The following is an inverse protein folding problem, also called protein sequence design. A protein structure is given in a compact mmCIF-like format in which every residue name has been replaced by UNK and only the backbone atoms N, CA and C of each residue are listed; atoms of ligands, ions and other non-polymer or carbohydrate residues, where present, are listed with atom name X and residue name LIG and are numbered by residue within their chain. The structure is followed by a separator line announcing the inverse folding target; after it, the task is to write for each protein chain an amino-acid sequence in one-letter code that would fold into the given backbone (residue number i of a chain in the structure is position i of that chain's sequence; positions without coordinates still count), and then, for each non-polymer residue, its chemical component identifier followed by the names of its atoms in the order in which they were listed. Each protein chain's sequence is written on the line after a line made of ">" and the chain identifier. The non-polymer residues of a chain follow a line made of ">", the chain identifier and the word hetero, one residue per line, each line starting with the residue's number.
data_IF_753395080981
#
_entry.id   IF_753395080981
#
_cell.length_a   1.000
_cell.length_b   1.000
_cell.length_c   1.000
_cell.angle_alpha   90.00
_cell.angle_beta   90.00
_cell.angle_gamma   90.00
#
_symmetry.space_group_name_H-M   'P 1'
#
loop_
_entity.id
_entity.type
_entity.pdbx_description
1 polymer ?
#
# COMPACT_ATOMS: atom_id res chain seq x y z
N UNK A 1 73.17 -32.14 -11.12
CA UNK A 1 74.05 -31.43 -11.26
C UNK A 1 74.08 -30.11 -10.32
N UNK A 2 72.89 -29.54 -10.06
CA UNK A 2 73.02 -28.49 -9.38
C UNK A 2 72.45 -28.33 -7.87
N UNK A 3 72.13 -29.56 -7.34
CA UNK A 3 71.67 -30.07 -5.58
C UNK A 3 73.06 -29.96 -5.26
N UNK A 4 73.92 -30.44 -5.82
CA UNK A 4 75.77 -30.83 -5.28
C UNK A 4 76.42 -29.23 -4.48
N UNK A 5 75.78 -28.46 -5.46
CA UNK A 5 76.44 -27.04 -5.24
C UNK A 5 76.11 -26.19 -4.14
N UNK A 6 74.38 -26.29 -3.69
CA UNK A 6 74.05 -25.94 -2.74
C UNK A 6 74.59 -26.37 -1.77
N UNK A 7 75.02 -27.57 -1.51
CA UNK A 7 75.29 -28.46 -0.26
C UNK A 7 76.71 -27.85 -0.04
N UNK A 8 77.46 -27.39 -0.80
CA UNK A 8 78.75 -27.03 -0.31
C UNK A 8 78.73 -25.58 -0.10
N UNK A 9 78.11 -24.66 -0.50
CA UNK A 9 77.68 -23.39 -0.06
C UNK A 9 77.44 -23.18 1.51
N UNK A 10 76.74 -24.15 1.76
CA UNK A 10 75.95 -24.46 3.54
C UNK A 10 77.42 -24.76 4.28
N UNK A 11 78.19 -25.29 3.71
CA UNK A 11 79.33 -26.06 4.89
C UNK A 11 80.91 -24.72 4.94
N UNK A 12 80.75 -23.98 4.22
CA UNK A 12 81.88 -22.63 4.39
C UNK A 12 81.97 -21.42 5.40
N UNK A 13 80.95 -21.34 6.33
CA UNK A 13 80.64 -20.56 7.61
C UNK A 13 81.38 -20.88 8.64
N UNK A 14 82.87 -20.80 8.38
CA UNK A 14 83.24 -20.56 10.14
C UNK A 14 83.18 -19.59 10.78
N UNK A 15 82.53 -19.52 11.91
CA UNK A 15 82.85 -18.11 12.64
C UNK A 15 84.46 -17.78 13.37
N UNK A 16 84.88 -16.57 12.95
CA UNK A 16 85.89 -16.49 13.69
C UNK A 16 85.85 -16.26 14.87
N UNK A 17 86.88 -16.80 16.13
CA UNK A 17 87.03 -16.89 17.12
C UNK A 17 87.08 -15.07 17.94
N UNK A 18 86.37 -14.98 18.37
CA UNK A 18 86.61 -13.54 18.87
C UNK A 18 86.26 -13.85 20.62
N UNK A 19 87.61 -13.78 21.15
CA UNK A 19 87.74 -13.06 22.69
C UNK A 19 87.10 -11.40 22.98
N UNK A 20 86.22 -11.65 24.25
CA UNK A 20 85.81 -10.65 24.40
C UNK A 20 84.28 -10.79 25.07
N UNK A 21 84.56 -11.48 26.71
CA UNK A 21 83.08 -11.66 27.67
C UNK A 21 82.47 -9.82 27.52
N UNK A 22 81.46 -10.05 27.50
CA UNK A 22 80.85 -8.70 27.36
C UNK A 22 78.87 -9.03 27.14
N UNK A 23 78.71 -9.41 28.26
CA UNK A 23 77.02 -9.51 28.52
C UNK A 23 76.61 -8.84 27.92
N UNK A 24 76.11 -8.77 26.56
CA UNK A 24 74.76 -7.66 26.02
C UNK A 24 73.18 -8.51 26.15
N UNK A 25 72.93 -7.42 27.19
CA UNK A 25 71.64 -7.82 27.81
C UNK A 25 70.99 -7.22 26.21
N UNK A 26 70.26 -7.42 25.50
CA UNK A 26 69.25 -6.97 24.75
C UNK A 26 68.08 -6.43 25.19
N UNK A 27 67.90 -5.41 25.81
CA UNK A 27 66.46 -4.68 26.14
C UNK A 27 65.58 -4.45 25.20
N UNK A 28 64.82 -5.58 24.74
CA UNK A 28 63.67 -5.85 23.60
C UNK A 28 62.76 -4.14 24.27
N UNK A 29 63.13 -2.97 23.58
CA UNK A 29 62.71 -1.48 23.85
C UNK A 29 61.46 -1.94 22.64
N UNK A 30 60.18 -2.81 22.73
CA UNK A 30 59.37 -2.46 21.51
C UNK A 30 58.75 -0.92 21.44
N UNK A 31 58.21 -0.38 20.59
CA UNK A 31 58.46 0.99 20.48
C UNK A 31 57.39 1.43 21.16
N UNK A 32 57.65 2.30 22.13
CA UNK A 32 57.17 3.02 23.12
C UNK A 32 55.57 3.59 22.06
N UNK A 33 54.21 2.97 22.93
CA UNK A 33 53.14 3.15 22.29
C UNK A 33 52.81 4.67 22.12
N UNK A 34 52.52 5.05 20.69
CA UNK A 34 51.88 6.51 20.39
C UNK A 34 51.10 7.19 21.48
N UNK A 35 50.24 6.58 21.85
CA UNK A 35 49.36 7.50 23.10
C UNK A 35 49.26 6.14 24.17
N UNK A 36 48.94 7.39 24.91
CA UNK A 36 48.68 6.60 26.45
C UNK A 36 47.18 5.28 25.92
N UNK A 37 47.49 4.09 26.56
CA UNK A 37 46.38 3.19 26.56
C UNK A 37 45.11 3.24 27.78
N UNK A 38 44.13 4.03 27.07
CA UNK A 38 42.82 4.17 27.66
C UNK A 38 41.78 2.65 28.27
N UNK A 39 41.31 3.01 29.63
CA UNK A 39 40.56 1.92 29.70
C UNK A 39 39.58 1.41 28.92
N UNK A 40 38.96 1.75 27.97
CA UNK A 40 38.38 1.30 26.85
C UNK A 40 39.01 0.90 25.53
N UNK A 41 40.02 0.78 25.58
CA UNK A 41 41.22 0.42 24.57
C UNK A 41 41.70 -1.00 25.22
N UNK A 42 41.68 -1.17 26.83
CA UNK A 42 42.24 -2.07 27.34
C UNK A 42 41.47 -3.22 27.12
N UNK A 43 39.62 -2.59 28.05
CA UNK A 43 38.58 -3.51 27.89
C UNK A 43 38.35 -3.87 26.80
N UNK A 44 38.44 -2.91 25.65
CA UNK A 44 37.91 -3.91 24.01
C UNK A 44 38.87 -5.00 23.53
N UNK A 45 40.01 -4.79 23.86
CA UNK A 45 41.35 -5.43 24.07
C UNK A 45 40.81 -7.08 24.66
N UNK A 46 40.77 -7.21 25.97
CA UNK A 46 40.45 -7.58 27.05
C UNK A 46 38.91 -8.89 26.24
N UNK A 47 37.95 -8.19 25.81
CA UNK A 47 36.71 -8.44 25.35
C UNK A 47 37.09 -9.55 24.16
N UNK A 48 37.34 -8.71 23.13
CA UNK A 48 37.51 -9.31 21.82
C UNK A 48 38.14 -10.08 21.39
N UNK A 49 39.94 -9.80 22.00
CA UNK A 49 40.88 -10.35 21.31
C UNK A 49 40.91 -12.37 21.47
N UNK A 50 39.63 -12.91 22.07
CA UNK A 50 39.51 -14.54 21.59
C UNK A 50 37.71 -14.56 21.83
N UNK A 51 37.16 -13.63 20.99
CA UNK A 51 35.76 -13.69 20.73
C UNK A 51 35.38 -14.32 19.78
N UNK A 52 34.74 -15.06 19.26
CA UNK A 52 34.01 -15.81 18.01
C UNK A 52 32.80 -15.54 18.04
N UNK A 53 32.88 -14.21 17.02
CA UNK A 53 31.61 -14.06 16.18
C UNK A 53 30.38 -14.77 16.00
N UNK A 54 31.36 -15.85 15.45
CA UNK A 54 30.02 -16.73 14.87
C UNK A 54 29.39 -17.76 15.68
N UNK A 55 29.49 -17.58 16.98
CA UNK A 55 29.38 -18.51 17.96
C UNK A 55 28.01 -18.02 18.99
N UNK A 56 27.32 -18.54 19.15
CA UNK A 56 25.77 -18.36 20.10
C UNK A 56 26.40 -17.77 21.26
N UNK A 57 25.46 -16.35 21.63
CA UNK A 57 26.56 -15.83 23.22
C UNK A 57 26.23 -16.93 24.04
N UNK A 58 25.32 -17.84 24.16
CA UNK A 58 25.27 -18.32 25.54
C UNK A 58 25.95 -20.20 25.39
N UNK A 59 26.58 -20.19 26.23
CA UNK A 59 27.91 -21.70 26.01
C UNK A 59 27.08 -22.44 26.49
N UNK A 60 25.61 -22.76 26.98
CA UNK A 60 24.59 -23.87 27.77
C UNK A 60 23.45 -24.28 26.74
N UNK A 61 23.30 -25.33 26.68
CA UNK A 61 21.53 -25.46 26.14
C UNK A 61 20.83 -24.87 26.56
N UNK A 62 20.45 -23.79 26.66
CA UNK A 62 19.41 -22.56 27.06
C UNK A 62 19.57 -21.63 25.63
N UNK A 63 18.01 -21.34 25.66
CA UNK A 63 17.99 -20.21 24.28
C UNK A 63 18.34 -18.94 24.84
N UNK A 64 19.01 -18.10 23.94
CA UNK A 64 19.62 -16.98 23.93
C UNK A 64 18.28 -16.15 23.74
N UNK A 65 17.54 -15.12 24.49
CA UNK A 65 16.41 -14.59 24.38
C UNK A 65 17.07 -13.35 23.63
N UNK A 66 15.64 -12.77 22.29
CA UNK A 66 16.07 -11.78 21.55
C UNK A 66 14.80 -10.86 21.70
N UNK A 67 14.68 -9.85 22.52
CA UNK A 67 13.83 -8.87 22.70
C UNK A 67 13.56 -8.12 21.14
N UNK A 68 13.02 -8.57 20.43
CA UNK A 68 12.49 -7.25 18.97
C UNK A 68 11.87 -6.03 19.40
N UNK A 69 11.71 -5.19 18.84
CA UNK A 69 10.70 -4.10 18.75
C UNK A 69 10.77 -3.26 17.21
N UNK A 70 10.01 -2.95 16.76
CA UNK A 70 9.85 -2.26 15.62
C UNK A 70 9.31 -0.82 15.86
N UNK A 71 10.35 0.00 15.43
CA UNK A 71 9.79 1.33 15.28
C UNK A 71 9.16 2.36 13.99
N UNK A 72 8.43 2.52 13.32
CA UNK A 72 7.49 3.06 12.25
C UNK A 72 8.13 4.10 12.24
N UNK A 73 8.88 4.80 11.13
CA UNK A 73 9.46 6.04 10.72
C UNK A 73 8.33 6.45 9.59
N UNK A 74 8.37 6.02 8.01
CA UNK A 74 7.65 6.40 7.54
C UNK A 74 7.07 5.08 6.63
N UNK A 75 5.84 4.79 6.05
CA UNK A 75 5.30 4.09 5.26
C UNK A 75 4.69 4.94 3.95
N UNK A 76 5.29 3.79 2.68
CA UNK A 76 5.24 4.15 1.45
C UNK A 76 4.11 2.40 1.31
N UNK A 77 3.17 3.05 0.41
CA UNK A 77 2.42 1.97 -0.18
C UNK A 77 1.90 2.04 -1.93
N UNK A 78 2.17 1.00 -2.63
CA UNK A 78 2.42 0.39 -3.88
C UNK A 78 1.45 -0.06 -4.28
N UNK A 79 0.04 0.07 -4.15
CA UNK A 79 -1.41 -0.68 -4.60
C UNK A 79 -1.45 -1.78 -5.67
N UNK A 80 -0.33 -1.00 -7.21
CA UNK A 80 -0.02 -1.60 -7.79
C UNK A 80 0.63 -2.57 -8.17
N UNK A 81 1.53 -3.15 -6.94
CA UNK A 81 2.68 -4.17 -6.81
C UNK A 81 2.43 -4.98 -6.04
N UNK A 82 0.68 -4.41 -5.41
CA UNK A 82 0.34 -5.26 -3.70
C UNK A 82 2.08 -4.99 -2.80
N UNK A 83 2.59 -3.92 -2.63
CA UNK A 83 3.35 -3.74 -1.62
C UNK A 83 3.37 -3.19 -0.83
N UNK A 84 3.84 -2.62 0.58
CA UNK A 84 4.19 -1.72 1.40
C UNK A 84 5.66 -2.26 1.56
N UNK A 85 6.26 -0.70 1.83
CA UNK A 85 7.51 0.01 2.23
C UNK A 85 7.46 0.57 3.21
N UNK A 86 8.10 0.16 4.19
CA UNK A 86 8.29 0.53 5.69
C UNK A 86 10.22 0.94 5.56
N UNK A 87 10.03 2.78 6.35
CA UNK A 87 11.77 2.70 6.86
C UNK A 87 11.22 2.64 8.41
N UNK A 88 12.29 2.14 8.80
CA UNK A 88 12.31 1.57 10.87
C UNK A 88 13.08 1.87 10.88
N UNK A 89 13.17 2.08 12.51
CA UNK A 89 14.11 1.38 13.44
C UNK A 89 13.75 -0.32 13.84
N UNK A 90 14.73 -0.97 13.95
CA UNK A 90 14.52 -2.31 14.75
C UNK A 90 15.56 -2.40 15.79
N UNK A 91 14.77 -2.41 16.68
CA UNK A 91 15.35 -2.36 18.27
C UNK A 91 15.49 -3.89 18.44
N UNK A 92 16.91 -4.89 18.29
CA UNK A 92 17.62 -5.91 19.09
C UNK A 92 18.06 -5.41 20.24
N UNK A 93 17.87 -6.76 21.62
CA UNK A 93 18.59 -6.69 22.48
C UNK A 93 18.44 -8.10 22.77
N UNK A 94 19.49 -8.54 23.25
CA UNK A 94 20.41 -9.93 23.84
C UNK A 94 21.24 -9.69 24.62
N UNK A 95 21.53 -10.81 25.20
CA UNK A 95 22.62 -11.06 26.62
C UNK A 95 23.72 -11.94 26.04
N UNK A 96 24.51 -11.55 26.18
CA UNK A 96 25.86 -12.06 25.95
C UNK A 96 27.03 -12.38 26.68
N UNK A 97 27.19 -13.25 28.06
CA UNK A 97 27.78 -13.98 28.70
C UNK A 97 29.69 -13.74 28.56
N UNK A 98 29.53 -13.54 27.43
CA UNK A 98 31.16 -13.70 26.95
C UNK A 98 31.51 -11.76 26.83
N UNK A 99 30.46 -10.68 26.82
CA UNK A 99 30.95 -9.94 26.84
C UNK A 99 30.81 -8.95 28.03
N UNK A 100 30.63 -9.53 29.61
CA UNK A 100 31.09 -9.24 30.34
C UNK A 100 32.21 -8.63 31.19
N UNK A 101 31.76 -7.96 31.72
CA UNK A 101 33.28 -6.95 32.69
C UNK A 101 32.37 -6.72 33.93
N UNK A 102 33.49 -6.56 34.89
CA UNK A 102 33.59 -5.81 36.07
C UNK A 102 33.97 -4.34 35.87
N UNK A 103 32.97 -3.40 36.44
CA UNK A 103 33.17 -1.46 35.96
C UNK A 103 34.39 -1.15 36.88
N UNK A 104 34.49 -1.79 38.03
CA UNK A 104 35.81 -1.43 39.06
C UNK A 104 36.96 -1.76 38.32
N UNK A 105 37.34 -2.41 37.38
CA UNK A 105 38.67 -2.81 36.69
C UNK A 105 39.26 -2.08 35.97
N UNK A 106 37.90 -1.44 35.11
CA UNK A 106 38.37 -0.67 33.82
C UNK A 106 37.59 0.99 33.92
N UNK A 107 37.95 1.19 35.07
CA UNK A 107 37.43 2.97 35.44
C UNK A 107 36.48 3.12 35.78
N UNK A 108 35.57 2.56 36.15
CA UNK A 108 33.75 2.60 36.03
C UNK A 108 33.30 2.21 34.88
N UNK A 109 33.60 2.11 33.80
CA UNK A 109 32.96 1.89 32.40
C UNK A 109 31.73 1.09 32.74
N UNK A 110 30.81 1.56 32.41
CA UNK A 110 29.02 0.81 32.63
C UNK A 110 28.82 0.52 30.86
N UNK A 111 29.84 0.94 29.95
CA UNK A 111 29.27 0.79 28.74
C UNK A 111 30.33 0.62 27.71
N UNK A 112 30.10 0.47 26.59
CA UNK A 112 30.84 0.65 25.50
C UNK A 112 30.43 0.21 24.38
N UNK A 113 30.85 1.29 22.90
CA UNK A 113 30.54 0.93 21.46
C UNK A 113 31.53 0.54 20.88
N UNK A 114 30.95 -0.92 20.44
CA UNK A 114 31.50 -1.62 19.18
C UNK A 114 31.07 -1.99 18.22
N UNK A 115 31.58 -1.48 17.09
CA UNK A 115 31.18 -1.98 15.45
C UNK A 115 31.01 -3.81 15.63
N UNK A 116 29.48 -3.33 14.61
CA UNK A 116 28.17 -4.02 14.47
C UNK A 116 29.11 -5.67 14.18
N UNK A 117 29.88 -5.58 13.27
CA UNK A 117 30.61 -7.15 12.37
C UNK A 117 31.39 -7.60 13.89
N UNK A 118 32.29 -6.81 14.81
CA UNK A 118 32.95 -7.08 15.88
C UNK A 118 32.18 -8.42 17.23
N UNK A 119 31.11 -7.86 17.20
CA UNK A 119 30.06 -8.94 18.12
C UNK A 119 29.65 -9.92 17.09
N UNK A 120 28.70 -11.07 17.88
CA UNK A 120 27.93 -11.58 16.92
C UNK A 120 26.74 -11.11 17.32
N UNK A 121 25.65 -11.48 15.71
CA UNK A 121 24.47 -10.77 15.45
C UNK A 121 23.49 -12.08 15.19
N UNK A 122 21.68 -11.77 16.00
CA UNK A 122 21.05 -12.91 15.17
C UNK A 122 20.76 -12.03 14.07
N UNK A 123 20.52 -13.22 12.67
CA UNK A 123 20.13 -13.71 11.45
C UNK A 123 18.76 -13.25 11.50
N UNK A 124 17.88 -12.38 11.81
CA UNK A 124 16.91 -11.97 11.44
C UNK A 124 17.00 -11.57 9.93
N UNK A 125 15.52 -12.30 9.71
CA UNK A 125 14.76 -11.94 7.90
C UNK A 125 13.33 -11.29 7.97
N UNK A 126 12.81 -10.73 7.11
CA UNK A 126 11.27 -10.41 6.80
C UNK A 126 11.73 -11.86 5.54
N UNK A 127 10.78 -12.96 6.10
CA UNK A 127 10.06 -14.16 5.36
C UNK A 127 9.32 -13.53 3.95
N UNK A 128 8.29 -12.98 4.06
CA UNK A 128 7.53 -12.39 3.56
C UNK A 128 7.82 -11.47 2.48
N UNK A 129 9.49 -10.33 1.93
CA UNK A 129 9.53 -9.72 1.79
C UNK A 129 9.21 -10.21 0.10
N UNK A 130 9.61 -8.35 -0.67
CA UNK A 130 9.70 -8.70 -2.24
C UNK A 130 11.20 -8.07 -2.73
N UNK A 131 11.59 -8.63 -3.53
CA UNK A 131 12.82 -8.41 -3.90
C UNK A 131 14.29 -9.91 -3.19
N UNK A 132 15.02 -9.57 -3.95
CA UNK A 132 16.32 -10.45 -3.51
C UNK A 132 16.03 -10.27 -1.95
N UNK A 133 15.91 -11.65 -1.03
CA UNK A 133 15.78 -11.87 0.29
C UNK A 133 17.45 -11.10 0.84
N UNK A 134 17.90 -9.70 0.55
CA UNK A 134 18.44 -9.34 1.78
C UNK A 134 18.17 -9.39 2.93
N UNK A 135 19.07 -9.99 3.31
CA UNK A 135 19.29 -9.88 4.91
C UNK A 135 18.77 -8.55 5.37
N UNK A 136 18.44 -8.20 6.36
CA UNK A 136 17.99 -6.60 6.81
C UNK A 136 19.11 -5.63 6.01
N UNK A 137 18.84 -4.97 5.42
CA UNK A 137 19.38 -4.40 4.53
C UNK A 137 21.11 -4.25 5.53
N UNK A 138 21.87 -4.28 5.00
CA UNK A 138 23.42 -3.27 5.58
C UNK A 138 23.96 -2.41 5.36
N UNK A 139 22.56 -1.56 5.44
CA UNK A 139 22.47 -0.46 5.21
C UNK A 139 22.95 0.43 6.41
N UNK A 140 24.35 0.40 6.28
CA UNK A 140 24.95 1.74 7.77
C UNK A 140 25.00 0.89 9.25
N UNK A 141 26.31 0.01 9.30
CA UNK A 141 26.91 -0.55 10.21
C UNK A 141 26.83 0.14 11.69
N UNK A 142 25.92 0.50 11.99
CA UNK A 142 25.85 1.03 13.73
C UNK A 142 26.40 0.45 14.59
N UNK A 143 26.96 0.99 15.70
CA UNK A 143 27.90 0.77 16.74
C UNK A 143 26.79 0.22 17.41
N UNK A 144 26.93 -0.85 18.20
CA UNK A 144 26.17 -2.08 18.92
C UNK A 144 26.73 -1.53 20.64
N UNK A 145 25.98 -0.55 21.11
CA UNK A 145 25.71 -1.11 22.57
C UNK A 145 26.12 -1.69 23.62
N UNK A 146 27.20 -2.32 24.05
CA UNK A 146 27.31 -3.34 24.92
C UNK A 146 27.47 -2.87 26.41
N UNK A 147 27.02 -3.02 27.23
CA UNK A 147 26.97 -2.61 29.12
C UNK A 147 27.50 -4.05 29.93
N UNK A 148 27.80 -3.51 30.84
CA UNK A 148 29.15 -4.02 31.51
C UNK A 148 28.19 -5.87 32.04
N UNK A 149 26.96 -5.77 32.16
CA UNK A 149 26.35 -6.93 32.34
C UNK A 149 26.21 -7.95 31.19
N UNK A 150 26.53 -7.70 30.13
CA UNK A 150 26.85 -8.53 28.73
C UNK A 150 25.38 -8.42 28.34
N UNK A 151 24.56 -7.18 28.46
CA UNK A 151 23.36 -6.79 27.59
C UNK A 151 23.93 -6.43 26.27
N UNK A 152 23.30 -6.07 25.79
CA UNK A 152 23.55 -5.61 23.92
C UNK A 152 22.66 -5.36 23.41
N UNK A 153 22.36 -4.12 23.01
CA UNK A 153 21.78 -3.41 22.39
C UNK A 153 21.74 -3.14 20.98
N UNK A 154 21.38 -3.31 19.96
CA UNK A 154 21.54 -2.38 18.64
C UNK A 154 20.21 -2.24 18.18
N UNK A 155 20.44 -1.04 17.22
CA UNK A 155 19.27 -0.28 16.61
C UNK A 155 19.76 0.17 15.28
N UNK A 156 19.60 -0.73 14.52
CA UNK A 156 20.09 -0.02 12.79
C UNK A 156 18.70 0.37 12.25
N UNK A 157 19.21 1.16 11.21
CA UNK A 157 17.80 1.71 10.50
C UNK A 157 17.89 0.96 8.81
N UNK A 158 16.12 0.33 9.12
CA UNK A 158 16.23 -0.53 8.06
C UNK A 158 14.81 -0.53 7.12
N UNK A 159 15.21 -0.41 6.10
CA UNK A 159 14.03 -0.67 5.09
C UNK A 159 13.36 -1.97 4.47
N UNK A 160 11.74 -1.87 5.26
CA UNK A 160 11.44 -3.65 4.81
C UNK A 160 10.51 -3.35 4.05
N UNK A 161 10.25 -3.99 2.96
CA UNK A 161 9.09 -4.71 1.76
C UNK A 161 8.87 -5.80 1.65
N UNK A 162 7.29 -5.98 1.83
CA UNK A 162 7.04 -6.52 2.00
C UNK A 162 5.78 -7.13 0.83
N UNK A 163 5.17 -8.16 1.08
CA UNK A 163 3.35 -8.41 -0.08
C UNK A 163 2.85 -8.56 1.06
N UNK A 164 1.70 -7.47 0.45
CA UNK A 164 0.21 -6.99 1.47
C UNK A 164 -0.91 -7.68 0.33
N UNK A 165 -1.96 -8.20 0.71
CA UNK A 165 -2.79 -8.41 -0.03
C UNK A 165 -4.32 -7.06 0.27
N UNK A 166 -4.31 -6.37 -0.71
CA UNK A 166 -4.94 -4.95 -0.85
C UNK A 166 -6.79 -5.23 -0.85
N UNK A 167 -7.91 -4.86 -0.27
CA UNK A 167 -8.62 -4.81 -0.36
C UNK A 167 -9.23 -3.71 -0.97
N UNK A 168 -9.12 -3.22 -1.85
CA UNK A 168 -9.83 -1.73 -2.76
C UNK A 168 -11.38 -1.91 -2.52
N UNK A 169 -12.24 -2.75 -2.38
CA UNK A 169 -13.69 -2.35 -2.38
C UNK A 169 -14.58 -1.15 -2.00
N UNK A 170 -13.71 -0.92 -0.91
CA UNK A 170 -14.38 0.49 0.16
C UNK A 170 -13.53 1.34 0.15
N UNK A 171 -12.56 1.47 -1.13
CA UNK A 171 -11.39 3.08 -1.55
C UNK A 171 -12.71 4.14 -1.96
N UNK A 172 -12.30 5.44 -0.89
CA UNK A 172 -11.02 5.69 -0.65
C UNK A 172 -11.22 5.68 1.20
N UNK A 173 -12.43 4.75 1.62
CA UNK A 173 -12.68 4.70 2.68
C UNK A 173 -12.13 3.68 3.11
N UNK A 174 -11.04 3.09 2.88
CA UNK A 174 -10.22 1.40 2.77
C UNK A 174 -9.26 1.22 4.02
N UNK A 175 -9.44 0.20 4.67
CA UNK A 175 -8.84 -0.77 5.64
C UNK A 175 -7.85 -1.57 5.33
N UNK A 176 -6.64 -1.33 5.50
CA UNK A 176 -5.53 -2.52 5.24
C UNK A 176 -5.12 -3.21 6.19
N UNK A 177 -5.00 -4.75 5.99
CA UNK A 177 -4.51 -5.31 7.16
C UNK A 177 -3.15 -6.21 6.15
N UNK A 178 -1.72 -5.88 6.58
CA UNK A 178 -0.40 -6.33 6.38
C UNK A 178 0.27 -6.87 7.31
N UNK A 179 0.89 -7.63 6.84
CA UNK A 179 1.75 -8.59 7.80
C UNK A 179 3.48 -8.54 7.32
N UNK A 180 3.83 -8.50 8.28
CA UNK A 180 5.38 -8.41 8.34
C UNK A 180 5.93 -9.31 9.53
N UNK A 181 6.89 -10.69 8.64
CA UNK A 181 7.00 -11.78 9.61
C UNK A 181 8.68 -11.44 9.49
N UNK A 182 8.69 -11.45 10.69
CA UNK A 182 10.38 -11.59 11.26
C UNK A 182 11.18 -12.81 11.71
N UNK A 183 11.66 -13.25 11.36
CA UNK A 183 12.22 -14.53 12.31
C UNK A 183 13.82 -14.89 12.18
N UNK A 184 14.45 -15.49 12.65
CA UNK A 184 15.77 -16.38 12.52
C UNK A 184 15.57 -17.33 11.36
N UNK A 185 16.73 -17.15 10.43
CA UNK A 185 16.43 -18.50 9.21
C UNK A 185 17.09 -19.45 9.52
N UNK A 186 18.00 -19.48 10.34
CA UNK A 186 19.11 -20.65 10.52
C UNK A 186 18.96 -20.92 11.93
N UNK A 187 18.50 -20.53 12.97
CA UNK A 187 18.50 -20.69 14.68
C UNK A 187 16.65 -20.99 14.62
N UNK A 188 17.00 -22.91 15.28
CA UNK A 188 15.73 -23.13 15.80
C UNK A 188 14.91 -22.50 17.05
N UNK A 189 13.95 -22.65 17.24
CA UNK A 189 13.53 -22.43 18.83
C UNK A 189 13.68 -22.40 19.68
N UNK A 190 14.54 -23.40 20.05
CA UNK A 190 15.80 -24.05 20.77
C UNK A 190 16.58 -23.09 20.97
N UNK A 191 16.96 -22.60 20.08
CA UNK A 191 18.30 -21.69 20.48
C UNK A 191 17.98 -20.66 20.33
N UNK A 192 17.34 -19.64 19.99
CA UNK A 192 16.92 -18.38 20.02
C UNK A 192 15.38 -18.27 20.36
N UNK A 193 14.93 -17.63 21.29
CA UNK A 193 13.85 -17.21 21.60
C UNK A 193 13.33 -16.02 21.26
N UNK A 194 11.99 -16.09 21.03
CA UNK A 194 11.88 -14.29 20.31
C UNK A 194 10.95 -13.68 21.54
N UNK A 195 10.98 -12.67 21.68
CA UNK A 195 9.70 -11.74 22.74
C UNK A 195 10.18 -10.15 22.12
N UNK A 196 8.33 -9.99 21.84
CA UNK A 196 7.86 -8.98 21.34
C UNK A 196 8.21 -8.15 22.82
N UNK A 197 9.28 -6.97 22.37
CA UNK A 197 9.19 -5.81 22.98
C UNK A 197 7.96 -5.21 23.27
N UNK A 198 7.57 -4.46 24.26
CA UNK A 198 6.26 -3.43 24.30
C UNK A 198 6.50 -2.15 23.55
N UNK A 199 7.57 -1.84 23.25
CA UNK A 199 8.16 -0.55 22.49
C UNK A 199 7.67 -0.60 21.21
N UNK A 200 6.95 -1.02 20.99
CA UNK A 200 6.50 -1.05 19.40
C UNK A 200 5.59 0.64 19.11
N UNK A 201 6.23 1.39 18.14
CA UNK A 201 5.92 2.77 18.26
C UNK A 201 5.98 3.49 17.01
N UNK A 202 4.92 4.15 16.51
CA UNK A 202 4.72 4.82 15.98
C UNK A 202 5.46 6.47 15.61
N UNK A 203 6.03 6.71 14.79
CA UNK A 203 7.44 8.12 15.36
C UNK A 203 5.81 9.18 14.54
N UNK A 204 5.93 10.22 15.23
CA UNK A 204 4.59 11.26 14.54
C UNK A 204 5.07 11.36 13.31
N UNK A 205 6.00 11.13 12.95
CA UNK A 205 6.57 11.27 10.81
C UNK A 205 5.81 10.37 10.44
N UNK A 206 5.56 9.10 10.91
CA UNK A 206 5.05 8.05 10.02
C UNK A 206 3.39 8.46 10.23
N UNK A 207 3.35 8.92 11.25
CA UNK A 207 1.40 9.81 11.68
C UNK A 207 1.12 11.33 10.89
N UNK A 208 2.61 11.44 10.09
CA UNK A 208 2.27 12.57 8.45
C UNK A 208 1.60 11.99 7.57
N UNK A 209 1.86 10.76 7.17
CA UNK A 209 1.61 10.05 5.86
C UNK A 209 0.00 10.08 5.86
N UNK A 210 -0.19 9.82 4.76
CA UNK A 210 -1.90 10.03 4.10
C UNK A 210 -2.31 8.74 4.74
N UNK A 211 -1.83 7.72 5.87
CA UNK A 211 -2.43 6.43 6.80
C UNK A 211 -2.23 7.20 7.99
N UNK A 212 -3.26 6.26 8.59
CA UNK A 212 -3.03 6.06 9.92
C UNK A 212 -2.83 4.40 10.80
N UNK A 213 -1.88 4.32 10.91
CA UNK A 213 -1.05 2.80 11.11
C UNK A 213 -1.41 2.77 13.08
N UNK A 214 -2.17 1.29 12.75
CA UNK A 214 -1.75 0.94 14.33
C UNK A 214 -0.95 -0.32 13.61
N UNK A 215 -0.09 -0.95 14.93
CA UNK A 215 0.81 -2.11 15.32
C UNK A 215 0.70 -2.67 16.21
N UNK A 216 0.88 -3.97 16.07
CA UNK A 216 0.82 -5.28 16.94
C UNK A 216 0.97 -6.06 16.81
N UNK A 217 2.17 -6.63 17.63
CA UNK A 217 2.95 -8.01 17.56
C UNK A 217 3.05 -9.01 18.30
N UNK A 218 2.86 -10.31 17.44
CA UNK A 218 2.62 -11.69 17.89
C UNK A 218 3.86 -12.57 17.71
N UNK A 219 4.39 -13.20 18.63
CA UNK A 219 5.29 -14.48 18.19
C UNK A 219 4.36 -16.13 18.04
N UNK A 220 5.10 -16.48 16.81
CA UNK A 220 4.28 -17.28 16.45
C UNK A 220 5.78 -18.65 16.40
N UNK A 221 4.85 -19.74 16.63
CA UNK A 221 5.79 -20.34 16.51
C UNK A 221 5.41 -21.74 15.23
N UNK A 222 6.09 -22.05 14.29
CA UNK A 222 6.08 -22.30 13.00
C UNK A 222 7.15 -23.97 12.60
N UNK A 223 5.89 -24.94 12.40
CA UNK A 223 7.36 -26.15 11.88
C UNK A 223 6.90 -26.10 10.32
N UNK A 224 8.23 -25.93 9.33
CA UNK A 224 8.56 -25.76 8.27
C UNK A 224 8.64 -27.34 8.04
N UNK A 225 7.99 -27.62 6.58
CA UNK A 225 8.32 -29.01 5.91
C UNK A 225 9.74 -29.11 5.53
N UNK A 226 10.55 -28.56 5.46
CA UNK A 226 12.04 -29.01 5.73
C UNK A 226 12.57 -29.37 6.50
N UNK A 227 12.14 -29.25 7.84
CA UNK A 227 13.23 -29.44 9.00
C UNK A 227 12.30 -30.40 10.20
N UNK A 228 13.00 -30.72 11.30
CA UNK A 228 12.04 -31.34 12.57
C UNK A 228 11.86 -30.52 13.09
N UNK A 229 12.82 -29.02 13.53
CA UNK A 229 12.25 -28.43 14.73
C UNK A 229 11.32 -27.19 14.08
N UNK A 230 10.88 -26.36 15.32
CA UNK A 230 10.21 -25.98 14.80
C UNK A 230 10.78 -24.30 15.43
N UNK A 231 10.65 -23.33 14.62
CA UNK A 231 11.11 -21.86 14.53
C UNK A 231 10.22 -20.85 14.71
N UNK A 232 10.69 -20.06 15.26
CA UNK A 232 9.71 -18.68 15.98
C UNK A 232 9.86 -17.86 15.24
N UNK A 233 8.81 -16.83 15.03
CA UNK A 233 8.88 -15.63 14.46
C UNK A 233 8.54 -14.48 15.05
N UNK A 234 8.50 -13.20 15.05
CA UNK A 234 7.28 -12.35 15.52
C UNK A 234 6.66 -11.51 14.07
N UNK A 235 5.39 -11.43 14.41
CA UNK A 235 4.65 -11.30 13.05
C UNK A 235 3.65 -10.35 13.31
N UNK A 236 4.78 -9.02 12.72
CA UNK A 236 3.92 -7.27 13.29
C UNK A 236 2.56 -7.33 12.58
N UNK A 237 1.43 -6.89 12.41
CA UNK A 237 -0.06 -7.03 12.23
C UNK A 237 -0.26 -5.33 11.83
N UNK A 238 -0.10 -4.42 10.99
CA UNK A 238 -0.25 -3.47 10.33
C UNK A 238 -1.57 -3.22 10.24
N UNK A 239 -2.39 -2.75 11.01
CA UNK A 239 -4.14 -2.17 10.68
C UNK A 239 -3.51 -0.57 9.83
N UNK A 240 -4.06 -0.20 8.74
CA UNK A 240 -3.42 0.49 8.11
C UNK A 240 -4.53 1.81 7.19
N UNK A 241 -5.25 2.75 8.08
CA UNK A 241 -6.56 3.43 7.64
C UNK A 241 -5.86 4.39 6.89
N UNK A 242 -7.00 4.17 5.58
CA UNK A 242 -6.54 5.64 4.66
C UNK A 242 -7.11 6.99 5.21
N UNK A 243 -6.54 8.18 4.55
CA UNK A 243 -7.02 9.74 5.40
C UNK A 243 -7.55 9.88 4.05
N UNK A 244 -8.83 9.68 4.01
CA UNK A 244 -9.79 9.40 2.71
C UNK A 244 -10.40 11.10 2.61
N UNK A 245 -10.12 12.32 2.94
CA UNK A 245 -10.51 13.62 3.00
C UNK A 245 -10.32 13.99 1.94
N UNK A 246 -8.94 14.10 1.40
CA UNK A 246 -8.56 14.54 0.33
C UNK A 246 -8.99 14.12 -0.78
N UNK A 247 -9.60 12.74 -1.03
CA UNK A 247 -9.51 11.94 -1.94
C UNK A 247 -11.65 12.45 -2.39
N UNK A 248 -12.32 12.48 -0.90
CA UNK A 248 -13.77 12.85 -1.11
C UNK A 248 -13.83 13.75 -1.63
N UNK A 249 -12.66 15.30 -1.81
CA UNK A 249 -13.23 16.52 -2.58
C UNK A 249 -12.86 16.00 -3.97
N UNK A 250 -12.36 15.43 -4.01
CA UNK A 250 -11.84 15.41 -6.08
C UNK A 250 -12.98 14.09 -6.52
N UNK A 251 -13.30 13.60 -5.44
CA UNK A 251 -14.34 12.34 -6.53
C UNK A 251 -15.83 12.79 -6.13
N UNK A 252 -16.61 13.26 -4.99
CA UNK A 252 -17.95 13.43 -4.73
C UNK A 252 -18.77 14.48 -5.71
N UNK A 253 -17.49 15.78 -5.52
CA UNK A 253 -18.19 16.64 -6.55
C UNK A 253 -18.41 16.39 -8.12
N UNK A 254 -17.81 15.82 -8.93
CA UNK A 254 -18.29 15.23 -10.46
C UNK A 254 -18.99 14.29 -9.71
N UNK A 255 -19.14 13.16 -9.29
CA UNK A 255 -20.02 12.58 -9.20
C UNK A 255 -21.69 12.79 -9.00
N UNK A 256 -21.41 13.90 -7.93
CA UNK A 256 -23.15 14.49 -7.84
C UNK A 256 -22.96 15.64 -9.23
N UNK A 257 -22.40 16.28 -9.78
CA UNK A 257 -22.60 16.71 -11.05
C UNK A 257 -23.18 16.15 -12.36
N UNK A 258 -22.04 14.82 -12.14
CA UNK A 258 -22.71 14.05 -13.05
C UNK A 258 -24.09 13.36 -13.01
N UNK A 259 -24.53 13.06 -11.53
CA UNK A 259 -25.96 12.43 -11.55
C UNK A 259 -27.36 13.32 -12.08
N UNK A 260 -27.15 15.14 -11.47
CA UNK A 260 -27.38 15.80 -11.89
C UNK A 260 -28.02 16.19 -13.81
N UNK A 261 -26.74 16.13 -13.79
CA UNK A 261 -26.64 16.25 -15.69
C UNK A 261 -27.65 14.86 -16.59
N UNK A 262 -27.11 14.04 -15.09
CA UNK A 262 -28.42 12.81 -15.85
C UNK A 262 -29.60 12.67 -15.99
N UNK A 263 -29.78 13.38 -14.58
CA UNK A 263 -31.73 13.28 -14.27
C UNK A 263 -32.00 14.65 -15.34
N UNK A 264 -31.37 15.81 -14.87
CA UNK A 264 -31.53 17.02 -16.12
C UNK A 264 -31.92 16.66 -17.47
N UNK A 265 -31.34 15.88 -18.12
CA UNK A 265 -31.37 15.48 -19.21
C UNK A 265 -33.10 15.37 -20.05
N UNK A 266 -33.75 14.54 -18.66
CA UNK A 266 -34.96 13.98 -18.77
C UNK A 266 -35.80 15.08 -18.57
N UNK A 267 -35.80 16.24 -18.38
CA UNK A 267 -36.68 17.29 -18.28
C UNK A 267 -36.13 18.26 -19.34
N UNK A 268 -35.28 17.91 -20.40
CA UNK A 268 -35.74 19.01 -21.70
C UNK A 268 -36.39 18.45 -22.45
N UNK A 269 -36.68 19.28 -23.35
CA UNK A 269 -37.63 18.94 -24.50
C UNK A 269 -37.01 17.94 -25.75
N UNK A 270 -38.03 16.69 -25.74
CA UNK A 270 -37.37 15.81 -26.69
C UNK A 270 -37.38 16.35 -28.30
N UNK A 271 -37.37 17.50 -28.65
CA UNK A 271 -37.31 18.04 -29.89
C UNK A 271 -36.07 18.77 -29.73
N UNK A 272 -35.53 19.23 -28.51
CA UNK A 272 -34.07 19.81 -28.99
C UNK A 272 -32.88 19.09 -28.76
N UNK A 273 -31.96 19.99 -29.82
CA UNK A 273 -30.85 18.79 -29.96
C UNK A 273 -29.96 19.24 -28.95
N UNK A 274 -30.00 20.09 -28.10
CA UNK A 274 -29.38 20.05 -26.90
C UNK A 274 -29.08 18.84 -25.92
N UNK A 275 -30.30 18.35 -26.10
CA UNK A 275 -30.34 16.88 -25.13
C UNK A 275 -29.38 15.83 -25.90
N UNK A 276 -28.98 15.72 -26.78
CA UNK A 276 -27.99 14.89 -27.29
C UNK A 276 -26.60 15.32 -26.77
N UNK A 277 -26.53 16.62 -27.34
CA UNK A 277 -25.52 17.10 -26.75
C UNK A 277 -24.84 17.02 -24.99
N UNK A 278 -25.83 17.49 -24.52
CA UNK A 278 -25.78 16.95 -22.99
C UNK A 278 -25.30 15.68 -22.74
N UNK A 279 -26.04 14.75 -23.40
CA UNK A 279 -25.83 13.43 -23.32
C UNK A 279 -24.20 13.19 -23.44
N UNK A 280 -23.45 13.59 -24.47
CA UNK A 280 -22.08 13.29 -25.17
C UNK A 280 -21.28 13.81 -24.03
N UNK A 281 -21.39 15.01 -23.48
CA UNK A 281 -20.67 15.31 -22.51
C UNK A 281 -21.01 15.23 -21.21
N UNK A 282 -21.91 14.53 -21.03
CA UNK A 282 -21.76 13.23 -19.44
C UNK A 282 -21.27 12.25 -19.85
N UNK A 283 -21.04 11.42 -20.56
CA UNK A 283 -20.92 10.03 -21.30
C UNK A 283 -18.83 10.60 -21.63
N UNK A 284 -18.88 11.57 -22.04
CA UNK A 284 -17.37 11.90 -21.98
C UNK A 284 -16.19 11.91 -20.47
N UNK A 285 -17.42 13.04 -19.81
CA UNK A 285 -17.14 13.23 -18.44
C UNK A 285 -16.75 12.33 -17.54
N UNK A 286 -17.77 11.09 -17.59
CA UNK A 286 -18.14 9.81 -16.83
C UNK A 286 -16.36 8.93 -17.54
N UNK A 287 -16.29 9.02 -18.54
CA UNK A 287 -15.36 7.94 -18.92
C UNK A 287 -13.57 8.26 -18.79
N UNK A 288 -13.77 10.21 -18.47
CA UNK A 288 -12.80 11.02 -18.10
C UNK A 288 -12.11 10.35 -16.73
N UNK A 289 -13.20 10.42 -15.91
CA UNK A 289 -13.15 9.81 -14.63
C UNK A 289 -12.47 8.28 -14.96
N UNK A 290 -13.17 7.49 -15.76
CA UNK A 290 -12.86 6.26 -15.70
C UNK A 290 -11.38 5.58 -15.97
N UNK A 291 -11.36 6.95 -17.11
CA UNK A 291 -9.62 6.47 -17.32
C UNK A 291 -8.84 6.62 -16.26
N UNK A 292 -9.19 8.40 -15.23
CA UNK A 292 -8.15 8.36 -14.11
C UNK A 292 -7.88 7.53 -13.12
N UNK A 293 -9.64 6.78 -13.00
CA UNK A 293 -9.51 5.49 -12.33
C UNK A 293 -8.14 4.07 -12.45
N UNK A 294 -8.71 3.91 -14.30
CA UNK A 294 -7.68 3.08 -14.88
C UNK A 294 -6.19 3.56 -14.38
N UNK A 295 -5.78 4.68 -14.42
CA UNK A 295 -4.27 5.65 -14.77
C UNK A 295 -4.07 4.93 -13.00
N UNK A 296 -4.63 4.83 -11.59
CA UNK A 296 -4.42 4.61 -10.32
C UNK A 296 -4.02 2.74 -10.17
N UNK A 297 -4.32 2.29 -11.28
CA UNK A 297 -3.57 1.03 -10.96
C UNK A 297 -4.43 0.09 -9.93
N UNK A 298 -5.99 0.24 -9.67
CA UNK A 298 -6.66 -0.76 -8.91
C UNK A 298 -6.71 -2.05 -9.20
N UNK A 299 -6.14 -2.27 -10.88
CA UNK A 299 -6.38 -3.90 -11.26
C UNK A 299 -5.84 -4.81 -10.68
N UNK A 300 -4.77 -4.95 -9.94
CA UNK A 300 -4.07 -5.56 -9.22
C UNK A 300 -4.75 -6.36 -7.87
N UNK A 301 -5.65 -5.58 -7.26
CA UNK A 301 -6.98 -6.06 -6.17
C UNK A 301 -7.79 -6.83 -6.67
N UNK A 302 -7.87 -8.16 -6.41
CA UNK A 302 -8.72 -9.15 -6.98
C UNK A 302 -10.25 -8.89 -6.83
N UNK A 303 -10.56 -7.74 -6.43
CA UNK A 303 -12.19 -6.64 -6.53
C UNK A 303 -12.56 -5.36 -7.75
N UNK A 304 -13.10 -5.12 -7.59
CA UNK A 304 -13.09 -3.70 -8.30
C UNK A 304 -13.48 -2.70 -7.30
N UNK A 305 -12.92 -1.66 -6.92
CA UNK A 305 -14.00 -0.46 -6.33
C UNK A 305 -15.34 -0.08 -6.34
N UNK A 306 -15.92 -0.08 -5.07
CA UNK A 306 -16.94 0.64 -5.67
C UNK A 306 -17.83 1.90 -6.27
N UNK A 307 -17.40 3.02 -6.10
CA UNK A 307 -16.60 3.63 -6.92
C UNK A 307 -16.57 3.83 -8.77
N UNK A 308 -15.74 2.65 -8.60
CA UNK A 308 -15.83 2.39 -10.16
C UNK A 308 -16.82 1.87 -10.89
N UNK A 309 -17.06 1.05 -10.32
CA UNK A 309 -18.76 0.30 -10.82
C UNK A 309 -19.82 1.20 -10.72
N UNK A 310 -20.04 2.43 -9.56
CA UNK A 310 -20.78 3.34 -10.16
C UNK A 310 -20.75 4.07 -11.23
N UNK A 311 -19.45 4.40 -11.39
CA UNK A 311 -19.18 5.60 -12.61
C UNK A 311 -19.35 4.49 -14.12
N UNK A 312 -19.03 2.83 -13.76
CA UNK A 312 -19.14 2.29 -14.83
C UNK A 312 -20.95 1.99 -15.16
N UNK A 313 -21.87 1.58 -13.97
CA UNK A 313 -22.83 1.67 -14.17
C UNK A 313 -23.77 2.76 -14.94
N UNK A 314 -22.79 3.88 -14.28
CA UNK A 314 -23.63 5.55 -14.67
C UNK A 314 -23.47 5.36 -15.84
N UNK A 315 -22.01 4.85 -16.64
CA UNK A 315 -21.85 5.12 -18.31
C UNK A 315 -23.05 4.48 -18.96
N UNK A 316 -23.30 3.24 -18.62
CA UNK A 316 -24.08 2.45 -19.21
C UNK A 316 -25.73 3.02 -19.09
N UNK A 317 -26.31 3.59 -18.06
CA UNK A 317 -27.24 4.57 -17.94
C UNK A 317 -27.44 5.36 -18.58
N UNK A 318 -26.14 6.27 -19.18
CA UNK A 318 -26.07 7.98 -20.11
C UNK A 318 -26.14 6.98 -21.59
N UNK A 319 -25.08 5.46 -21.84
CA UNK A 319 -25.57 5.37 -23.26
C UNK A 319 -26.88 4.20 -23.50
N UNK A 320 -27.75 4.43 -22.60
CA UNK A 320 -29.27 3.92 -22.80
C UNK A 320 -30.01 5.41 -23.09
N UNK A 321 -29.76 6.15 -22.43
CA UNK A 321 -30.52 7.37 -21.86
C UNK A 321 -30.61 7.98 -23.53
N UNK A 322 -28.64 8.47 -24.28
CA UNK A 322 -28.65 8.87 -25.21
C UNK A 322 -29.19 7.88 -26.41
N UNK A 323 -29.47 6.46 -26.58
CA UNK A 323 -30.35 5.87 -27.44
C UNK A 323 -31.77 5.92 -27.31
N UNK A 324 -32.52 6.44 -26.28
CA UNK A 324 -33.80 6.42 -25.87
C UNK A 324 -34.09 8.32 -26.61
N UNK A 325 -32.70 9.15 -25.87
CA UNK A 325 -33.22 10.62 -26.57
C UNK A 325 -33.05 10.63 -28.46
N UNK A 326 -32.25 9.50 -29.15
CA UNK A 326 -32.02 9.92 -30.44
C UNK A 326 -33.42 9.21 -30.81
N UNK A 327 -34.18 8.39 -30.28
CA UNK A 327 -36.00 7.52 -30.36
C UNK A 327 -36.37 9.01 -30.46
N UNK A 328 -36.45 9.40 -29.54
CA UNK A 328 -37.41 10.31 -28.90
C UNK A 328 -37.32 11.63 -30.00
N UNK A 329 -36.04 11.91 -29.92
CA UNK A 329 -35.80 12.75 -31.33
C UNK A 329 -36.67 12.63 -32.88
N UNK A 330 -36.19 11.25 -33.10
CA UNK A 330 -36.60 10.84 -34.70
C UNK A 330 -38.57 10.49 -34.44
N UNK A 331 -38.98 10.39 -33.15
CA UNK A 331 -40.05 10.31 -33.54
C UNK A 331 -41.12 11.30 -33.51
N UNK A 332 -40.67 12.87 -32.80
CA UNK A 332 -40.91 14.16 -32.98
C UNK A 332 -40.83 14.95 -34.13
N UNK A 333 -39.53 14.49 -34.63
CA UNK A 333 -39.03 14.81 -36.36
C UNK A 333 -39.87 13.99 -37.17
N UNK A 334 -40.69 13.22 -36.94
CA UNK A 334 -41.27 12.19 -38.17
C UNK A 334 -42.43 13.05 -39.23
N UNK A 335 -41.83 12.87 -40.74
CA UNK A 335 -42.33 13.49 -41.67
C UNK A 335 -43.79 13.48 -41.47
N UNK A 336 -43.92 11.94 -41.75
CA UNK A 336 -45.60 11.46 -42.21
C UNK A 336 -45.52 10.48 -40.60
N UNK A 337 -46.14 11.19 -40.15
CA UNK A 337 -46.56 10.05 -38.69
C UNK A 337 -47.77 9.80 -39.09
N UNK A 338 -47.80 8.58 -38.62
CA UNK A 338 -48.97 7.71 -38.62
C UNK A 338 -49.87 8.06 -37.33
N UNK A 339 -51.34 7.95 -36.97
CA UNK A 339 -52.00 7.99 -35.73
C UNK A 339 -51.56 6.68 -35.01
N UNK A 340 -51.57 7.28 -33.35
CA UNK A 340 -50.94 5.90 -32.43
C UNK A 340 -52.41 4.96 -32.52
N UNK A 341 -51.45 3.99 -32.22
CA UNK A 341 -52.76 2.93 -31.83
C UNK A 341 -53.49 3.20 -30.78
N UNK A 342 -55.12 2.44 -30.51
CA UNK A 342 -55.62 2.75 -29.72
C UNK A 342 -55.48 2.88 -28.20
N UNK A 343 -54.66 1.57 -28.03
CA UNK A 343 -54.03 0.71 -26.95
C UNK A 343 -53.27 1.37 -26.56
N UNK A 344 -52.21 2.21 -27.05
CA UNK A 344 -50.86 2.88 -26.68
C UNK A 344 -51.64 3.86 -26.06
N UNK A 345 -52.79 4.59 -26.68
CA UNK A 345 -53.40 6.40 -26.50
C UNK A 345 -53.98 5.86 -25.09
N UNK A 346 -54.52 4.83 -25.29
CA UNK A 346 -55.15 4.39 -23.61
C UNK A 346 -53.96 4.41 -22.47
N UNK A 347 -53.04 3.18 -22.98
CA UNK A 347 -52.00 3.44 -21.72
C UNK A 347 -51.12 5.12 -21.51
N UNK A 348 -50.94 5.91 -22.20
CA UNK A 348 -50.17 6.83 -22.40
C UNK A 348 -51.10 7.70 -21.86
N UNK A 349 -52.71 8.00 -21.92
CA UNK A 349 -53.56 8.98 -20.40
C UNK A 349 -53.37 8.49 -19.48
N UNK A 350 -52.81 7.11 -19.11
CA UNK A 350 -53.24 6.44 -17.80
C UNK A 350 -51.83 7.03 -17.13
N UNK A 351 -50.67 6.60 -18.01
CA UNK A 351 -49.40 6.39 -17.39
C UNK A 351 -48.85 8.36 -17.31
N UNK A 352 -49.54 9.42 -18.20
CA UNK A 352 -49.29 10.61 -18.72
C UNK A 352 -49.95 11.32 -16.86
N UNK A 353 -50.78 10.91 -16.98
CA UNK A 353 -51.81 11.16 -15.40
C UNK A 353 -50.95 10.77 -14.19
N UNK A 354 -50.44 9.83 -14.30
CA UNK A 354 -49.46 9.41 -12.90
C UNK A 354 -48.29 10.44 -12.82
N UNK A 355 -47.45 10.49 -14.10
CA UNK A 355 -46.46 11.20 -14.04
C UNK A 355 -47.06 13.04 -14.01
N UNK A 356 -47.87 13.10 -13.77
CA UNK A 356 -48.08 14.93 -13.70
C UNK A 356 -47.56 15.66 -15.23
N UNK A 357 -48.07 14.92 -16.44
CA UNK A 357 -47.59 15.63 -18.02
C UNK A 357 -48.72 15.86 -18.14
N UNK A 358 -49.22 17.54 -18.02
CA UNK A 358 -51.07 17.87 -18.94
C UNK A 358 -51.04 17.47 -19.94
N UNK A 359 -52.20 17.23 -20.36
CA UNK A 359 -52.70 17.28 -22.09
C UNK A 359 -52.78 18.38 -22.42
N UNK A 360 -51.82 19.01 -22.85
CA UNK A 360 -51.78 20.24 -23.42
C UNK A 360 -52.40 20.26 -24.53
N UNK A 361 -53.37 18.82 -25.39
CA UNK A 361 -54.48 18.80 -26.45
C UNK A 361 -55.86 19.67 -26.27
N UNK A 362 -55.86 20.13 -25.54
CA UNK A 362 -57.44 20.63 -25.11
C UNK A 362 -57.04 22.54 -25.15
N UNK A 363 -56.59 23.31 -25.47
CA UNK A 363 -56.41 24.67 -25.10
C UNK A 363 -56.63 24.91 -26.80
N UNK A 364 -56.51 24.72 -27.72
CA UNK A 364 -56.62 25.54 -28.94
C UNK A 364 -57.61 24.60 -29.64
N UNK A 365 -58.94 25.06 -29.68
CA UNK A 365 -60.15 25.32 -30.26
C UNK A 365 -60.79 26.62 -30.83
N UNK A 366 -59.67 26.89 -31.26
CA UNK A 366 -59.71 28.38 -31.99
C UNK A 366 -60.49 27.98 -33.04
N UNK A 367 -61.40 27.89 -33.45
CA UNK A 367 -61.89 28.19 -34.97
C UNK A 367 -60.97 28.37 -36.60
N UNK A 368 -61.25 27.12 -37.37
CA UNK A 368 -60.46 27.31 -38.50
C UNK A 368 -61.45 27.86 -39.66
N UNK A 369 -61.91 29.07 -39.99
CA UNK A 369 -62.71 29.78 -41.04
C UNK A 369 -61.81 29.30 -42.34
N UNK A 370 -61.96 28.37 -43.61
CA UNK A 370 -61.64 27.79 -44.69
C UNK A 370 -60.53 27.78 -45.33
N UNK A 371 -60.43 26.06 -45.21
CA UNK A 371 -59.70 25.58 -46.86
C UNK A 371 -58.56 24.21 -46.30
N UNK A 372 -59.07 23.07 -47.20
CA UNK A 372 -58.88 21.88 -47.15
C UNK A 372 -57.07 21.61 -46.80
N UNK A 373 -56.55 22.44 -47.33
CA UNK A 373 -55.15 22.60 -46.94
C UNK A 373 -54.75 22.98 -45.57
N UNK A 374 -55.77 23.62 -45.14
CA UNK A 374 -55.47 24.12 -43.50
C UNK A 374 -55.44 23.01 -42.63
N UNK A 375 -56.61 22.36 -42.91
CA UNK A 375 -57.47 20.86 -42.01
C UNK A 375 -56.60 19.51 -42.16
N UNK A 376 -55.66 19.39 -42.89
CA UNK A 376 -54.45 18.97 -43.12
C UNK A 376 -53.25 19.41 -42.78
N UNK A 377 -53.39 20.27 -42.25
CA UNK A 377 -51.98 20.56 -41.54
C UNK A 377 -52.38 20.51 -40.42
N UNK A 378 -53.28 21.11 -39.92
CA UNK A 378 -53.85 21.05 -38.49
C UNK A 378 -53.90 19.90 -38.13
N UNK A 379 -54.40 18.54 -38.57
CA UNK A 379 -54.34 17.17 -38.49
C UNK A 379 -52.96 16.79 -38.17
N UNK A 380 -51.65 16.95 -39.45
CA UNK A 380 -50.63 16.82 -39.36
C UNK A 380 -49.82 17.43 -37.83
N UNK A 381 -50.85 18.39 -37.33
CA UNK A 381 -49.79 19.03 -36.06
C UNK A 381 -50.38 18.00 -35.19
N UNK A 382 -51.39 18.18 -35.06
CA UNK A 382 -52.01 17.24 -33.46
C UNK A 382 -51.81 15.78 -33.76
N UNK A 383 -51.03 15.26 -35.07
CA UNK A 383 -50.84 13.75 -34.85
C UNK A 383 -49.01 14.36 -34.42
N UNK A 384 -48.45 14.67 -34.90
CA UNK A 384 -47.31 15.39 -34.34
C UNK A 384 -47.25 16.19 -32.24
N UNK A 385 -48.10 16.72 -31.83
CA UNK A 385 -48.22 16.95 -30.70
C UNK A 385 -48.83 15.39 -30.09
N UNK A 386 -49.24 14.54 -30.65
CA UNK A 386 -50.02 13.09 -29.85
C UNK A 386 -48.15 12.31 -30.06
N UNK A 387 -47.37 12.47 -30.51
CA UNK A 387 -45.86 11.59 -30.59
C UNK A 387 -44.80 12.09 -29.63
N UNK A 388 -45.18 13.78 -29.77
CA UNK A 388 -44.18 14.79 -28.46
C UNK A 388 -44.46 14.22 -27.38
N UNK A 389 -45.93 14.20 -27.03
CA UNK A 389 -46.53 13.60 -25.75
C UNK A 389 -45.92 12.52 -25.52
N UNK A 390 -46.02 11.15 -26.33
CA UNK A 390 -45.62 10.07 -26.02
C UNK A 390 -43.85 10.34 -26.03
N UNK A 391 -42.88 11.03 -26.32
CA UNK A 391 -41.62 10.68 -26.29
C UNK A 391 -41.41 11.46 -24.80
N UNK A 392 -42.28 12.88 -24.08
CA UNK A 392 -42.64 13.52 -22.85
C UNK A 392 -42.36 11.94 -22.03
N UNK A 393 -44.02 11.28 -22.29
CA UNK A 393 -43.85 10.13 -21.18
C UNK A 393 -42.94 9.46 -20.69
N UNK A 394 -42.24 9.22 -22.10
CA UNK A 394 -40.96 8.12 -21.96
C UNK A 394 -40.12 8.75 -21.15
N UNK A 395 -39.73 9.89 -21.27
CA UNK A 395 -38.60 10.49 -21.03
C UNK A 395 -38.92 11.08 -19.47
N UNK A 396 -40.05 11.10 -19.11
CA UNK A 396 -40.69 11.10 -17.23
C UNK A 396 -40.77 9.71 -16.59
N UNK A 397 -40.83 8.49 -17.44
CA UNK A 397 -40.74 7.56 -16.76
C UNK A 397 -39.29 7.34 -16.99
N UNK A 398 -38.30 7.53 -17.71
CA UNK A 398 -36.69 6.97 -17.61
C UNK A 398 -36.32 8.02 -16.61
N UNK A 399 -37.12 8.75 -16.39
CA UNK A 399 -36.45 10.11 -15.44
C UNK A 399 -36.77 9.31 -13.97
N UNK A 400 -37.62 8.30 -13.69
CA UNK A 400 -38.07 8.01 -12.59
C UNK A 400 -37.46 6.42 -12.18
N UNK A 401 -37.27 5.64 -13.23
CA UNK A 401 -36.11 4.76 -13.66
C UNK A 401 -35.05 4.70 -12.76
N UNK A 402 -34.28 5.47 -13.72
CA UNK A 402 -33.06 6.14 -13.61
C UNK A 402 -32.88 7.38 -12.40
N UNK A 403 -33.33 7.69 -11.53
CA UNK A 403 -33.87 8.18 -9.82
C UNK A 403 -33.31 6.72 -9.09
N UNK A 404 -34.59 6.34 -9.63
CA UNK A 404 -34.63 4.76 -8.51
C UNK A 404 -32.83 4.07 -8.72
N UNK A 405 -32.43 3.92 -10.10
CA UNK A 405 -31.53 3.51 -10.18
C UNK A 405 -29.95 4.07 -9.23
N UNK A 406 -29.83 5.44 -9.64
CA UNK A 406 -29.45 6.40 -8.53
C UNK A 406 -29.21 5.86 -7.35
N UNK A 407 -30.15 5.75 -6.70
CA UNK A 407 -31.24 5.94 -5.21
C UNK A 407 -30.23 4.36 -4.59
N UNK A 408 -30.25 3.36 -5.57
CA UNK A 408 -30.18 1.72 -5.49
C UNK A 408 -28.53 2.14 -5.28
N UNK A 409 -27.71 2.55 -6.24
CA UNK A 409 -26.30 2.70 -6.20
C UNK A 409 -25.63 3.77 -5.63
N UNK A 410 -25.77 4.70 -4.74
CA UNK A 410 -26.30 5.26 -3.55
C UNK A 410 -26.11 4.15 -2.37
N UNK A 411 -26.79 3.87 -2.22
CA UNK A 411 -27.17 2.78 -1.43
C UNK A 411 -26.38 1.87 -0.94
N UNK A 412 -25.62 1.48 -2.01
CA UNK A 412 -24.59 0.23 -2.59
C UNK A 412 -23.26 1.01 -1.93
N UNK A 413 -22.95 2.24 -2.38
CA UNK A 413 -22.00 3.05 -1.95
C UNK A 413 -21.53 3.27 -0.61
N UNK A 414 -23.02 3.57 -0.07
CA UNK A 414 -23.01 3.75 1.37
C UNK A 414 -22.46 2.48 2.12
#
# INVERSE_FOLDING_TARGET
>A
SIVRLAILLCLRYRPATADGVGTFKTTHVGPKPLWNETHVDRLKKDLLQNYDRFLRPEHSNDPTQLKIALTILHLEIDEAKSTIMLDSWLTLEWTDSKLRWNEKDYGGLTQIKVADHEVWQPDIFLYNSVGEGEQLPRVGSKNVVVYSKGKVLWVPSIKLTALCDFNMRHWPFDQQRCYLKLGSWTFSSQEIKMENSSMCTVEDTASASSWEIEVSGEVTSTKYACCVETYESLTYRLNITRKSTPYVAIIVPPAVVSTLLLLAQFWLPPDGEEKIILNGISALMINMFLLYFNHQSYTTSGEAPLIVVFYSCSLYIVGFATVSSVVAYSLCRMKNPRPLSGCLRSSMRSVGKWLLVNDVAHEKRGQPDDEDSDKRRMLANLIRDEWTFLAVCIDRLLFVCTTFAFIVLAICLA
#
